data_IF_091291488414
#
_entry.id   IF_091291488414
#
_cell.length_a   1.000
_cell.length_b   1.000
_cell.length_c   1.000
_cell.angle_alpha   90.00
_cell.angle_beta   90.00
_cell.angle_gamma   90.00
#
_symmetry.space_group_name_H-M   'P 1'
#
loop_
_entity.id
_entity.type
_entity.pdbx_description
1 polymer ?
#
# COMPACT_ATOMS: atom_id res chain seq x y z
N UNK A 1 10.16 12.70 4.45
CA UNK A 1 11.38 11.48 4.47
C UNK A 1 13.01 12.27 4.14
N UNK A 2 13.42 11.45 5.05
CA UNK A 2 14.74 10.71 5.38
C UNK A 2 15.85 10.42 4.60
N UNK A 3 15.80 10.70 3.06
CA UNK A 3 16.61 9.98 2.14
C UNK A 3 17.99 10.82 2.03
N UNK A 4 19.16 10.87 2.38
CA UNK A 4 20.45 10.97 1.93
C UNK A 4 20.68 10.14 0.67
N UNK A 5 21.67 9.90 0.66
CA UNK A 5 22.53 9.43 -0.39
C UNK A 5 22.41 7.70 -0.20
N UNK A 6 22.26 7.31 0.62
CA UNK A 6 22.02 6.12 1.24
C UNK A 6 20.67 5.46 1.14
N UNK A 7 19.62 5.94 0.28
CA UNK A 7 18.30 5.31 0.37
C UNK A 7 17.80 4.52 1.35
N UNK A 8 17.70 4.78 2.81
CA UNK A 8 17.78 4.31 3.30
C UNK A 8 15.97 3.79 3.58
N UNK A 9 15.70 4.61 3.24
CA UNK A 9 13.94 4.33 3.14
C UNK A 9 13.48 3.59 2.16
N UNK A 10 13.96 3.92 0.46
CA UNK A 10 13.48 2.88 -0.52
C UNK A 10 14.12 1.30 0.07
N UNK A 11 15.39 1.29 0.07
CA UNK A 11 15.87 0.27 0.66
C UNK A 11 15.10 -0.86 1.56
N UNK A 12 14.62 -0.26 3.00
CA UNK A 12 14.05 -1.09 3.79
C UNK A 12 12.59 -1.35 3.18
N UNK A 13 11.75 -0.68 2.74
CA UNK A 13 10.60 -0.54 2.29
C UNK A 13 10.85 -1.85 1.40
N UNK A 14 11.58 -2.17 0.48
CA UNK A 14 11.96 -3.19 -0.53
C UNK A 14 12.30 -3.92 0.17
N UNK A 15 13.30 -4.13 1.41
CA UNK A 15 13.18 -5.61 2.49
C UNK A 15 11.74 -5.63 2.61
N UNK A 16 11.24 -4.85 2.76
CA UNK A 16 10.12 -5.54 3.73
C UNK A 16 8.93 -5.70 2.78
N UNK A 17 8.77 -5.26 2.03
CA UNK A 17 7.88 -5.62 0.63
C UNK A 17 8.02 -7.05 0.73
N UNK A 18 9.49 -7.62 0.09
CA UNK A 18 10.40 -8.87 -0.29
C UNK A 18 10.28 -9.92 0.84
N UNK A 19 10.30 -9.34 2.33
CA UNK A 19 9.84 -10.49 3.54
C UNK A 19 8.49 -11.35 3.02
N UNK A 20 7.42 -9.94 3.15
CA UNK A 20 6.25 -10.16 2.67
C UNK A 20 6.23 -11.05 1.50
N UNK A 21 6.44 -10.76 0.58
CA UNK A 21 6.72 -11.71 -0.72
C UNK A 21 6.84 -12.93 -0.42
N UNK A 22 8.02 -13.63 0.06
CA UNK A 22 8.65 -14.76 0.52
C UNK A 22 7.70 -15.58 0.98
N UNK A 23 7.22 -14.80 2.30
CA UNK A 23 6.37 -15.20 3.73
C UNK A 23 5.44 -16.24 2.61
N UNK A 24 4.64 -15.00 1.64
CA UNK A 24 3.25 -16.31 1.19
C UNK A 24 3.48 -16.31 -0.20
N UNK A 25 5.01 -16.79 -0.36
CA UNK A 25 5.82 -17.60 -1.21
C UNK A 25 5.77 -19.06 -0.91
N UNK A 26 6.80 -19.29 -0.15
CA UNK A 26 7.47 -20.63 0.32
C UNK A 26 7.55 -21.04 1.80
N UNK A 27 6.22 -22.06 2.15
CA UNK A 27 6.14 -22.71 3.23
C UNK A 27 7.08 -23.12 4.20
N UNK A 28 8.06 -23.90 3.19
CA UNK A 28 9.26 -23.73 3.68
C UNK A 28 10.36 -23.30 4.09
N UNK A 29 10.42 -22.21 3.69
CA UNK A 29 11.36 -21.49 3.97
C UNK A 29 12.05 -20.86 5.51
N UNK A 30 13.09 -21.67 5.13
CA UNK A 30 13.97 -22.34 6.13
C UNK A 30 14.62 -21.38 6.94
N UNK A 31 15.08 -19.90 6.42
CA UNK A 31 15.39 -18.83 7.07
C UNK A 31 14.40 -17.68 7.65
N UNK A 32 13.33 -18.44 7.72
CA UNK A 32 12.14 -17.36 7.83
C UNK A 32 11.71 -18.12 9.22
N UNK A 33 12.34 -17.83 10.46
CA UNK A 33 12.39 -18.09 11.68
C UNK A 33 11.72 -17.42 12.47
N UNK A 34 10.94 -17.51 13.31
CA UNK A 34 10.28 -16.49 14.81
C UNK A 34 11.29 -16.79 16.13
N UNK A 35 10.85 -16.22 16.90
CA UNK A 35 12.15 -16.40 18.65
C UNK A 35 11.60 -17.67 18.70
N UNK A 36 10.50 -18.28 18.58
CA UNK A 36 10.36 -19.73 19.15
C UNK A 36 11.01 -20.51 18.27
N UNK A 37 11.75 -20.59 17.25
CA UNK A 37 12.28 -21.80 16.07
C UNK A 37 11.66 -22.26 15.72
N UNK A 38 10.34 -21.32 15.67
CA UNK A 38 9.53 -22.20 14.24
C UNK A 38 10.20 -21.21 12.53
N UNK A 39 10.18 -22.30 11.95
CA UNK A 39 10.60 -22.21 10.40
C UNK A 39 9.67 -21.70 9.49
N UNK A 40 9.39 -21.21 8.67
CA UNK A 40 9.02 -21.42 7.30
C UNK A 40 8.38 -20.52 6.68
N UNK A 41 7.30 -20.41 6.09
CA UNK A 41 6.47 -19.24 5.05
C UNK A 41 4.87 -20.15 5.72
N UNK A 42 3.96 -18.49 4.96
CA UNK A 42 2.70 -18.90 5.01
C UNK A 42 1.79 -20.20 4.35
N UNK A 43 1.36 -21.19 5.06
CA UNK A 43 0.61 -22.56 4.52
C UNK A 43 0.21 -22.34 3.00
N UNK A 44 0.39 -22.88 1.92
CA UNK A 44 0.10 -22.50 0.49
C UNK A 44 -1.60 -22.61 0.50
N UNK A 45 -2.26 -23.10 1.59
CA UNK A 45 -3.85 -22.67 1.21
C UNK A 45 -4.61 -22.13 1.92
N UNK A 46 -3.51 -21.68 2.73
CA UNK A 46 -4.20 -20.28 3.90
C UNK A 46 -4.37 -18.97 3.38
N UNK A 47 -5.68 -18.78 3.87
CA UNK A 47 -6.19 -17.70 2.95
C UNK A 47 -5.31 -16.34 4.23
N UNK A 48 -5.15 -15.29 3.54
CA UNK A 48 -4.68 -13.92 4.26
C UNK A 48 -5.07 -12.52 3.82
N UNK A 49 -4.52 -11.55 4.19
CA UNK A 49 -4.87 -10.05 3.72
C UNK A 49 -3.29 -9.39 4.65
N UNK A 50 -2.46 -8.91 3.42
CA UNK A 50 -1.39 -8.52 3.83
C UNK A 50 -1.89 -7.15 3.62
N UNK A 51 -1.85 -5.89 4.79
CA UNK A 51 -2.47 -4.59 5.20
C UNK A 51 -1.45 -4.24 6.08
N UNK A 52 -1.11 -2.89 5.76
CA UNK A 52 -0.62 -1.51 6.09
C UNK A 52 0.23 -0.71 5.30
N UNK A 53 0.75 0.33 6.23
CA UNK A 53 1.67 1.89 5.42
C UNK A 53 2.92 0.28 4.63
N UNK A 54 3.19 0.20 3.39
CA UNK A 54 4.18 -0.39 2.99
C UNK A 54 5.37 0.46 2.40
N UNK A 55 5.02 1.73 2.36
CA UNK A 55 5.51 3.45 1.97
C UNK A 55 6.22 3.00 0.27
N UNK A 56 5.61 2.30 -0.36
CA UNK A 56 5.85 2.47 -1.71
C UNK A 56 5.53 2.71 -2.65
N UNK A 57 5.17 3.55 -3.39
CA UNK A 57 4.09 4.45 -4.41
C UNK A 57 4.44 3.01 -5.96
N UNK A 58 3.45 2.07 -6.51
CA UNK A 58 4.21 1.70 -7.70
C UNK A 58 4.37 2.05 -8.52
N UNK A 59 3.90 3.20 -9.23
CA UNK A 59 3.72 4.51 -10.23
C UNK A 59 4.89 5.46 -9.81
N UNK A 60 4.88 6.61 -8.90
CA UNK A 60 5.04 7.84 -8.40
C UNK A 60 6.29 8.37 -7.38
N UNK A 61 6.29 6.66 -6.57
CA UNK A 61 7.12 6.24 -5.85
C UNK A 61 8.89 6.39 -6.09
N UNK A 62 9.40 7.34 -5.35
CA UNK A 62 11.43 6.76 -5.49
C UNK A 62 11.83 5.73 -4.69
N UNK A 63 11.20 4.52 -4.77
CA UNK A 63 11.60 3.16 -4.37
C UNK A 63 12.47 2.83 -5.45
N UNK A 64 13.54 2.28 -5.33
CA UNK A 64 14.28 1.63 -6.41
C UNK A 64 13.64 0.43 -6.71
N UNK A 65 13.23 -0.33 -8.07
CA UNK A 65 13.24 -1.16 -8.45
C UNK A 65 11.43 -1.73 -8.49
N UNK A 66 10.79 -0.75 -7.98
CA UNK A 66 9.53 -0.79 -8.01
C UNK A 66 8.84 -1.97 -7.15
N UNK A 67 9.27 -1.87 -5.61
CA UNK A 67 9.12 -3.11 -5.18
C UNK A 67 7.61 -3.49 -4.42
N UNK A 68 6.49 -2.79 -4.79
CA UNK A 68 5.19 -2.98 -4.42
C UNK A 68 4.72 -4.09 -5.75
N UNK A 69 5.25 -3.82 -6.28
CA UNK A 69 4.85 -5.07 -8.00
C UNK A 69 4.97 -6.45 -7.51
N UNK A 70 6.02 -6.86 -6.66
CA UNK A 70 6.34 -8.04 -5.60
C UNK A 70 4.61 -8.84 -5.18
N UNK A 71 4.12 -7.85 -4.76
CA UNK A 71 2.95 -8.00 -4.13
C UNK A 71 1.64 -7.84 -4.43
N UNK A 72 1.88 -6.59 -6.02
CA UNK A 72 0.86 -6.32 -6.00
C UNK A 72 0.27 -7.20 -7.80
N UNK A 73 1.38 -8.25 -7.94
CA UNK A 73 1.23 -8.81 -9.16
C UNK A 73 1.36 -10.70 -8.43
N UNK A 74 1.59 -10.57 -7.42
CA UNK A 74 2.03 -11.87 -6.69
C UNK A 74 0.90 -13.00 -6.56
N UNK A 75 0.98 -14.30 -7.29
CA UNK A 75 -0.03 -15.17 -7.89
C UNK A 75 -1.14 -15.39 -6.89
N UNK A 76 -0.51 -15.16 -5.18
CA UNK A 76 -1.42 -15.67 -4.32
C UNK A 76 -2.32 -14.01 -3.84
N UNK A 77 -2.37 -13.47 -4.30
CA UNK A 77 -2.96 -12.32 -4.21
C UNK A 77 -3.51 -11.89 -5.41
N UNK A 78 -5.21 -11.30 -4.35
CA UNK A 78 -6.22 -11.21 -5.03
C UNK A 78 -6.17 -10.41 -6.24
N UNK A 79 -6.20 -10.18 -7.62
CA UNK A 79 -6.59 -8.81 -8.49
C UNK A 79 -7.79 -8.45 -8.17
N UNK A 80 -7.86 -7.00 -7.87
CA UNK A 80 -9.14 -5.94 -7.63
C UNK A 80 -9.12 -5.12 -8.47
N UNK A 81 -10.01 -4.13 -8.52
CA UNK A 81 -9.86 -2.52 -8.50
C UNK A 81 -9.14 -1.76 -7.05
N UNK A 82 -8.40 -0.88 -7.41
CA UNK A 82 -7.59 -0.14 -5.73
C UNK A 82 -8.36 0.21 -5.45
N UNK A 83 -8.64 0.12 -4.05
CA UNK A 83 -9.60 1.41 -3.20
C UNK A 83 -9.04 2.61 -3.83
N UNK A 84 -10.41 3.53 -3.47
CA UNK A 84 -10.29 5.03 -4.06
C UNK A 84 -10.82 5.63 -3.08
N UNK A 85 -10.45 7.21 -3.84
CA UNK A 85 -11.61 8.65 -2.94
C UNK A 85 -11.35 9.91 -3.52
N UNK A 86 -12.22 10.32 -3.83
CA UNK A 86 -12.57 11.68 -4.33
C UNK A 86 -11.87 12.61 -3.77
N UNK A 87 -11.51 12.82 -2.62
CA UNK A 87 -10.41 13.51 -2.08
C UNK A 87 -9.39 13.41 -1.98
N UNK A 88 -8.49 12.38 -2.48
CA UNK A 88 -7.35 12.48 -2.76
C UNK A 88 -7.19 12.87 -4.39
N UNK A 89 -8.39 13.03 -5.18
CA UNK A 89 -7.61 13.43 -6.51
C UNK A 89 -8.26 15.20 -6.26
N UNK A 90 -8.90 15.83 -5.18
CA UNK A 90 -9.04 16.87 -4.91
C UNK A 90 -8.16 17.61 -4.30
N UNK A 91 -7.53 17.05 -3.25
CA UNK A 91 -6.19 17.31 -2.50
C UNK A 91 -4.95 17.61 -4.39
N UNK A 92 -4.76 16.14 -4.96
CA UNK A 92 -3.87 16.02 -6.01
C UNK A 92 -4.27 17.88 -6.58
N UNK A 93 -5.05 18.29 -6.97
CA UNK A 93 -5.38 19.53 -7.90
C UNK A 93 -5.16 20.29 -6.99
N UNK A 94 -5.44 20.51 -5.64
CA UNK A 94 -5.44 21.99 -4.72
C UNK A 94 -3.94 21.65 -4.26
N UNK A 95 -3.04 20.76 -4.39
CA UNK A 95 -2.11 21.07 -3.98
C UNK A 95 -1.22 21.28 -4.94
N UNK A 96 -1.50 20.64 -6.32
CA UNK A 96 -0.62 20.71 -7.81
C UNK A 96 1.21 20.50 -7.22
N UNK A 97 2.14 21.12 -7.30
CA UNK A 97 3.66 20.78 -7.84
C UNK A 97 3.75 19.73 -8.37
N UNK A 98 4.17 18.69 -7.36
CA UNK A 98 4.65 17.35 -7.56
C UNK A 98 3.76 16.80 -8.52
N UNK A 99 2.79 16.58 -7.78
CA UNK A 99 1.32 16.01 -8.25
C UNK A 99 0.56 16.29 -10.10
N UNK A 100 1.55 17.23 -10.53
CA UNK A 100 1.14 18.17 -12.07
C UNK A 100 2.13 16.96 -12.62
N UNK A 101 3.07 16.61 -12.45
CA UNK A 101 4.05 15.42 -13.19
C UNK A 101 3.83 13.54 -12.78
N UNK A 102 3.28 13.62 -12.21
CA UNK A 102 2.76 12.10 -11.36
C UNK A 102 1.58 11.59 -12.34
N UNK A 103 2.28 10.22 -12.27
CA UNK A 103 1.30 9.40 -14.00
C UNK A 103 0.28 8.17 -12.70
N UNK A 104 0.52 7.80 -11.71
CA UNK A 104 -0.27 7.50 -11.38
C UNK A 104 -2.09 7.95 -11.19
N UNK A 105 -2.86 7.01 -11.01
CA UNK A 105 -4.14 7.29 -10.50
C UNK A 105 -4.41 8.34 -9.14
N UNK A 106 -4.37 9.24 -9.05
CA UNK A 106 -4.35 10.54 -7.85
C UNK A 106 -5.50 9.67 -7.13
N UNK A 107 -6.82 9.13 -7.59
CA UNK A 107 -7.46 8.71 -6.51
C UNK A 107 -7.44 7.58 -5.84
N UNK A 108 -6.62 6.56 -6.02
CA UNK A 108 -5.61 5.73 -5.14
C UNK A 108 -4.84 6.22 -4.14
N UNK A 109 -4.41 7.49 -4.17
CA UNK A 109 -3.58 7.56 -3.56
C UNK A 109 -4.05 7.92 -1.70
N UNK A 110 -2.86 7.39 -0.73
CA UNK A 110 -3.43 7.43 0.43
C UNK A 110 -2.54 8.32 1.29
N UNK A 111 -2.02 8.79 0.77
CA UNK A 111 -1.30 10.10 1.79
C UNK A 111 -0.60 11.29 0.46
N UNK A 112 -0.79 12.59 1.42
CA UNK A 112 -0.29 13.57 0.95
C UNK A 112 0.96 14.30 1.43
N UNK A 113 2.13 14.10 0.91
CA UNK A 113 3.34 14.93 1.39
C UNK A 113 3.86 16.46 1.15
N UNK A 114 2.95 16.98 0.38
CA UNK A 114 3.39 18.26 -0.15
C UNK A 114 3.55 18.49 -1.26
N UNK A 115 3.40 20.03 -1.85
CA UNK A 115 3.68 20.42 -3.49
C UNK A 115 5.07 20.37 -3.75
N UNK A 116 5.67 19.47 -3.05
CA UNK A 116 7.77 18.79 -3.74
C UNK A 116 7.46 17.67 -3.73
N UNK A 117 6.36 16.75 -3.41
CA UNK A 117 6.31 15.04 -3.63
C UNK A 117 4.94 14.41 -4.02
N UNK A 118 4.25 15.33 -3.77
CA UNK A 118 2.84 14.86 -4.16
C UNK A 118 2.08 14.01 -3.36
N UNK A 119 0.69 13.47 -3.78
CA UNK A 119 0.49 12.39 -2.90
C UNK A 119 0.69 11.01 -3.29
N UNK A 120 0.81 10.26 -2.76
CA UNK A 120 1.51 8.74 -3.22
C UNK A 120 0.31 7.43 -2.95
N UNK A 121 0.74 6.61 -3.59
CA UNK A 121 -0.48 5.13 -2.95
C UNK A 121 0.98 4.27 -1.76
N UNK A 122 0.55 4.45 -0.53
CA UNK A 122 1.84 3.84 0.20
C UNK A 122 1.27 3.41 1.40
N UNK A 123 -0.47 2.74 1.51
CA UNK A 123 -1.21 2.41 2.67
C UNK A 123 -1.77 0.81 1.32
N UNK A 124 -1.78 0.09 1.90
CA UNK A 124 -2.49 -1.38 0.82
C UNK A 124 -3.28 -2.17 1.96
N UNK A 125 -4.63 -2.99 1.21
CA UNK A 125 -5.04 -4.29 2.18
C UNK A 125 -5.02 -5.04 0.95
N UNK A 126 -4.45 -6.14 0.78
CA UNK A 126 -4.22 -6.93 -0.22
C UNK A 126 -4.69 -8.22 0.30
N UNK A 127 -6.02 -8.91 -0.25
CA UNK A 127 -6.48 -10.07 0.10
C UNK A 127 -6.12 -11.28 -0.95
N UNK A 128 -5.90 -11.90 -0.65
CA UNK A 128 -5.29 -13.88 -1.03
C UNK A 128 -6.50 -14.35 -2.16
N UNK A 129 -6.31 -14.93 -3.00
CA UNK A 129 -6.86 -15.65 -3.63
C UNK A 129 -7.53 -16.65 -3.35
N UNK A 130 -9.06 -16.40 -3.35
CA UNK A 130 -10.09 -16.86 -2.22
C UNK A 130 -11.40 -16.08 -1.69
N UNK A 131 -10.38 -14.65 -1.46
CA UNK A 131 -11.29 -13.78 -1.06
C UNK A 131 -12.62 -12.83 -2.68
N UNK A 132 -13.65 -12.69 -2.04
CA UNK A 132 -14.53 -11.69 -3.12
C UNK A 132 -14.11 -10.14 -2.26
N UNK A 133 -13.90 -9.39 -2.72
CA UNK A 133 -14.52 -7.83 -2.84
C UNK A 133 -15.78 -7.33 -2.72
N UNK A 134 -16.47 -7.05 -1.52
CA UNK A 134 -18.08 -6.38 -1.66
C UNK A 134 -17.58 -4.85 -1.96
N UNK A 135 -16.53 -4.32 -1.40
CA UNK A 135 -16.73 -2.71 -1.37
C UNK A 135 -14.96 -2.31 -0.54
N UNK A 136 -14.71 -1.14 -1.13
CA UNK A 136 -13.70 -0.88 -0.54
C UNK A 136 -12.96 0.93 -0.73
N UNK A 137 -12.58 1.32 0.02
CA UNK A 137 -12.00 2.46 -0.51
C UNK A 137 -11.40 3.47 0.57
N UNK A 138 -10.58 4.67 0.06
CA UNK A 138 -10.20 5.34 1.27
C UNK A 138 -10.43 6.25 1.85
N UNK A 139 -10.57 6.58 3.17
CA UNK A 139 -11.32 7.31 4.12
C UNK A 139 -10.58 8.69 3.38
N UNK A 140 -10.78 9.63 2.39
CA UNK A 140 -10.12 10.74 2.73
C UNK A 140 -11.73 11.73 2.06
N UNK A 141 -12.58 12.10 2.57
CA UNK A 141 -13.89 13.35 2.55
C UNK A 141 -13.28 13.79 1.84
N UNK A 142 -14.46 14.84 0.55
CA UNK A 142 -14.20 16.09 0.46
C UNK A 142 -14.54 17.31 1.13
N UNK A 143 -13.66 18.12 1.07
CA UNK A 143 -13.40 19.39 2.06
C UNK A 143 -14.90 19.85 2.11
N UNK A 144 -15.41 19.60 3.23
CA UNK A 144 -16.61 20.20 3.75
C UNK A 144 -17.62 18.84 4.19
N UNK A 145 -17.23 17.49 3.53
CA UNK A 145 -18.10 15.93 4.10
C UNK A 145 -17.54 16.03 5.59
N UNK A 146 -18.86 14.93 6.25
CA UNK A 146 -18.06 14.66 7.42
C UNK A 146 -16.77 13.86 7.47
N UNK A 147 -16.13 14.03 8.78
CA UNK A 147 -15.16 13.31 9.05
C UNK A 147 -13.76 14.45 8.12
N UNK A 148 -14.49 15.22 7.21
CA UNK A 148 -13.13 15.85 6.52
C UNK A 148 -12.17 16.80 7.63
N UNK A 149 -12.83 16.92 8.74
CA UNK A 149 -12.02 17.96 9.64
C UNK A 149 -10.76 16.84 10.18
N UNK A 150 -11.03 14.96 10.20
CA UNK A 150 -10.58 14.29 11.02
C UNK A 150 -9.08 13.75 9.46
N UNK A 151 -9.41 14.10 8.97
CA UNK A 151 -8.05 13.81 7.85
C UNK A 151 -6.93 14.85 8.05
N UNK A 152 -7.09 15.54 8.96
CA UNK A 152 -5.34 16.58 9.01
C UNK A 152 -4.74 15.57 10.15
N UNK A 153 -5.25 14.78 10.67
CA UNK A 153 -4.33 14.33 12.05
C UNK A 153 -3.36 13.63 11.66
N UNK A 154 -3.45 12.69 10.05
CA UNK A 154 -2.24 11.73 9.82
C UNK A 154 -1.97 12.89 8.30
N UNK A 155 -0.60 12.36 8.10
CA UNK A 155 -0.42 12.60 6.50
C UNK A 155 -1.16 11.24 5.65
N UNK A 156 -1.38 10.26 6.33
CA UNK A 156 -1.76 9.03 5.59
C UNK A 156 -3.46 9.09 5.72
N UNK A 157 -3.93 8.27 5.10
CA UNK A 157 -5.68 7.75 5.14
C UNK A 157 -6.02 6.90 5.47
N UNK A 158 -6.96 6.34 6.06
CA UNK A 158 -7.13 4.88 6.16
C UNK A 158 -7.62 4.25 4.57
N UNK A 159 -7.24 3.17 4.67
CA UNK A 159 -7.40 2.12 3.87
C UNK A 159 -8.27 0.90 3.90
N UNK A 160 -9.66 0.81 3.30
CA UNK A 160 -10.53 -0.70 3.95
C UNK A 160 -10.98 -1.48 2.80
N UNK A 161 -11.50 -2.53 3.17
CA UNK A 161 -12.23 -3.82 2.24
C UNK A 161 -12.98 -4.40 2.74
N UNK A 162 -14.13 -4.63 2.62
CA UNK A 162 -14.71 -5.46 2.92
C UNK A 162 -14.62 -6.70 2.18
N UNK A 163 -14.85 -7.82 2.76
CA UNK A 163 -14.55 -8.69 1.76
C UNK A 163 -14.84 -10.47 2.42
N UNK A 164 -15.61 -10.51 1.50
CA UNK A 164 -16.60 -12.31 1.70
C UNK A 164 -15.46 -13.23 1.22
N UNK A 165 -15.63 -14.93 1.80
CA UNK A 165 -15.21 -15.88 1.30
C UNK A 165 -15.66 -16.10 -0.04
N UNK A 166 -14.88 -16.80 -0.68
CA UNK A 166 -15.32 -17.66 -2.01
C UNK A 166 -16.36 -18.70 -1.26
#
# INVERSE_FOLDING_TARGET
MFDGAEDRNGIRNSEEIRFWSQYISDPAAPWLCDDKGACGGLASDALFVVAGDHNADPVDGGSTGHPMTQLLEHPRVLRFEPPTSQGAEAAAIRVGGGNLTQKGVAAQDTGDFGPRVGNLRLDYVLPSTGFVVHAGGVFWPLPGQTGGDWIEATDHHMVWMDLGRR
#
